data_IF_864847049470
#
_entry.id   IF_864847049470
#
_cell.length_a   1.000
_cell.length_b   1.000
_cell.length_c   1.000
_cell.angle_alpha   90.00
_cell.angle_beta   90.00
_cell.angle_gamma   90.00
#
_symmetry.space_group_name_H-M   'P 1'
#
loop_
_entity.id
_entity.type
_entity.pdbx_description
1 polymer ?
#
# COMPACT_ATOMS: atom_id res chain seq x y z
N UNK A 1 -4.36 -4.14 16.58
CA UNK A 1 -4.17 -3.73 15.48
C UNK A 1 -3.79 -4.46 14.10
N UNK A 2 -2.05 -4.35 14.01
CA UNK A 2 -1.62 -5.29 13.57
C UNK A 2 -2.20 -6.85 12.84
N UNK A 3 -2.27 -7.35 13.49
CA UNK A 3 -2.77 -8.60 13.65
C UNK A 3 -4.53 -8.75 12.77
N UNK A 4 -4.89 -7.32 13.01
CA UNK A 4 -6.03 -7.30 11.67
C UNK A 4 -6.49 -6.96 10.33
N UNK A 5 -4.68 -6.03 10.51
CA UNK A 5 -4.19 -5.69 9.28
C UNK A 5 -3.52 -6.96 8.30
N UNK A 6 -2.64 -8.16 9.26
CA UNK A 6 -2.01 -8.97 8.79
C UNK A 6 -3.57 -10.20 8.42
N UNK A 7 -4.53 -10.41 9.24
CA UNK A 7 -5.32 -11.19 8.87
C UNK A 7 -6.03 -10.71 7.58
N UNK A 8 -6.78 -8.92 7.13
CA UNK A 8 -6.78 -8.64 6.10
C UNK A 8 -6.38 -8.81 4.78
N UNK A 9 -4.53 -8.56 5.17
CA UNK A 9 -3.84 -9.08 3.97
C UNK A 9 -4.31 -10.57 3.54
N UNK A 10 -3.85 -11.65 4.30
CA UNK A 10 -4.38 -12.62 3.87
C UNK A 10 -5.49 -13.75 3.66
N UNK A 11 -6.70 -12.95 3.75
CA UNK A 11 -8.08 -13.24 3.44
C UNK A 11 -8.42 -12.82 2.34
N UNK A 12 -7.50 -11.46 2.10
CA UNK A 12 -8.18 -10.45 0.58
C UNK A 12 -7.27 -10.46 -0.24
N UNK A 13 -5.62 -10.33 -0.24
CA UNK A 13 -4.48 -10.44 -0.42
C UNK A 13 -4.04 -11.73 -1.03
N UNK A 14 -4.16 -12.60 -0.48
CA UNK A 14 -3.28 -13.84 -0.52
C UNK A 14 -2.99 -14.66 -1.86
N UNK A 15 -4.13 -14.30 -2.62
CA UNK A 15 -3.44 -14.63 -4.29
C UNK A 15 -2.19 -13.75 -4.73
N UNK A 16 -2.14 -12.56 -4.68
CA UNK A 16 -1.39 -11.65 -4.92
C UNK A 16 0.43 -11.42 -4.12
N UNK A 17 -0.22 -12.14 -2.92
CA UNK A 17 0.92 -12.24 -2.15
C UNK A 17 1.60 -13.60 -2.59
N UNK A 18 0.86 -14.38 -2.81
CA UNK A 18 1.59 -15.94 -3.36
C UNK A 18 2.38 -15.74 -4.49
N UNK A 19 1.69 -15.21 -5.55
CA UNK A 19 2.51 -14.96 -6.75
C UNK A 19 3.65 -14.08 -6.70
N UNK A 20 3.53 -13.02 -5.67
CA UNK A 20 5.22 -12.76 -5.01
C UNK A 20 6.28 -13.46 -4.54
N UNK A 21 5.57 -14.15 -3.91
CA UNK A 21 6.60 -15.42 -3.03
C UNK A 21 7.19 -16.07 -4.18
N UNK A 22 5.86 -16.32 -4.94
CA UNK A 22 7.08 -17.17 -6.27
C UNK A 22 7.65 -16.49 -7.49
N UNK A 23 7.43 -15.57 -7.29
CA UNK A 23 8.56 -14.50 -7.92
C UNK A 23 10.17 -14.81 -7.59
N UNK A 24 10.54 -15.55 -8.90
CA UNK A 24 12.57 -15.83 -8.43
C UNK A 24 13.28 -14.56 -8.42
N UNK A 25 13.00 -13.03 -8.13
CA UNK A 25 13.56 -11.93 -8.54
C UNK A 25 13.53 -11.49 -7.16
N UNK A 26 14.57 -11.00 -6.57
CA UNK A 26 14.90 -10.36 -5.30
C UNK A 26 15.62 -8.93 -5.26
N UNK A 27 16.02 -8.23 -6.91
CA UNK A 27 16.39 -6.86 -6.71
C UNK A 27 15.68 -6.09 -7.37
N UNK A 28 14.17 -6.24 -7.51
CA UNK A 28 13.15 -6.06 -7.74
C UNK A 28 12.35 -5.40 -6.45
N UNK A 29 11.88 -3.77 -6.17
CA UNK A 29 11.09 -3.40 -5.46
C UNK A 29 9.64 -4.00 -6.16
N UNK A 30 9.02 -4.84 -4.60
CA UNK A 30 7.88 -5.69 -5.30
C UNK A 30 6.66 -4.82 -4.26
N UNK A 31 5.28 -4.82 -4.77
CA UNK A 31 4.63 -4.31 -4.01
C UNK A 31 2.81 -4.77 -4.29
N UNK A 32 2.46 -4.64 -2.97
CA UNK A 32 0.83 -5.18 -2.91
C UNK A 32 -0.16 -3.71 -3.07
N UNK A 33 -0.92 -3.49 -4.12
CA UNK A 33 -2.08 -3.25 -4.80
C UNK A 33 -2.82 -3.13 -3.70
N UNK A 34 -3.22 -1.71 -2.56
CA UNK A 34 -4.68 -1.67 -1.57
C UNK A 34 -5.18 -1.14 -2.48
N UNK A 35 -6.74 -1.15 -2.84
CA UNK A 35 -7.80 -0.36 -2.27
C UNK A 35 -8.30 0.05 -1.27
N UNK A 36 -8.30 0.77 -0.33
CA UNK A 36 -9.36 1.55 0.98
C UNK A 36 -10.69 1.36 0.58
N UNK A 37 -10.71 2.20 -0.59
CA UNK A 37 -12.30 2.13 -1.33
C UNK A 37 -13.12 1.18 -1.69
N UNK A 38 -12.74 0.21 -2.08
CA UNK A 38 -12.84 -1.26 -2.19
C UNK A 38 -13.78 -2.05 -1.39
N UNK A 39 -14.53 -2.68 -2.56
CA UNK A 39 -15.88 -3.71 -1.38
C UNK A 39 -15.18 -4.31 -0.91
N UNK A 40 -13.70 -4.98 -0.56
CA UNK A 40 -13.69 -5.86 0.36
C UNK A 40 -13.06 -5.48 1.71
N UNK A 41 -13.46 -4.08 2.12
CA UNK A 41 -13.25 -3.37 3.28
C UNK A 41 -13.72 -4.04 4.61
N UNK A 42 -13.12 -4.51 5.46
CA UNK A 42 -13.52 -4.78 7.04
C UNK A 42 -13.55 -3.92 7.90
N UNK A 43 -14.58 -4.27 8.66
CA UNK A 43 -14.81 -3.21 9.88
C UNK A 43 -13.64 -2.65 10.65
N UNK A 44 -12.28 -3.47 10.78
CA UNK A 44 -11.00 -3.53 11.40
C UNK A 44 -10.72 -2.28 10.71
N UNK A 45 -10.41 -2.28 9.08
CA UNK A 45 -9.79 -1.48 7.94
C UNK A 45 -10.29 -0.15 7.85
N UNK A 46 -11.86 0.03 8.27
CA UNK A 46 -12.78 1.00 7.99
C UNK A 46 -11.99 2.67 8.42
N UNK A 47 -11.50 2.79 9.20
CA UNK A 47 -10.79 3.72 10.13
C UNK A 47 -9.39 4.47 9.44
N UNK A 48 -9.08 3.03 8.56
CA UNK A 48 -7.57 3.14 8.23
C UNK A 48 -6.87 4.39 7.22
N UNK A 49 -8.31 4.97 6.51
CA UNK A 49 -7.89 6.07 5.77
C UNK A 49 -7.58 7.01 6.06
N UNK A 50 -8.14 7.36 7.09
CA UNK A 50 -7.88 8.62 7.91
C UNK A 50 -6.89 8.76 8.43
N UNK A 51 -6.43 7.76 9.51
CA UNK A 51 -5.33 7.61 10.09
C UNK A 51 -3.99 7.87 8.99
N UNK A 52 -4.09 6.71 7.98
CA UNK A 52 -2.73 7.18 7.41
C UNK A 52 -2.73 8.50 6.05
N UNK A 53 -3.84 9.19 6.67
CA UNK A 53 -4.03 10.76 6.07
C UNK A 53 -3.23 11.59 6.87
N UNK A 54 -3.37 11.35 8.48
CA UNK A 54 -2.99 12.17 9.83
C UNK A 54 -1.72 11.77 10.00
N UNK A 55 -1.23 10.15 9.82
CA UNK A 55 -0.25 10.06 10.30
C UNK A 55 0.57 8.91 9.16
N UNK A 56 1.20 9.10 7.98
CA UNK A 56 1.15 8.46 6.71
C UNK A 56 2.54 7.58 7.03
N UNK A 57 3.96 8.25 7.38
CA UNK A 57 4.82 7.51 7.54
C UNK A 57 5.01 6.29 9.16
N UNK A 58 4.36 6.61 10.04
CA UNK A 58 3.89 5.44 10.75
C UNK A 58 2.39 4.44 10.59
N UNK A 59 1.92 4.67 10.00
CA UNK A 59 0.87 3.52 9.46
C UNK A 59 1.59 3.00 8.12
N UNK A 60 1.89 3.58 7.06
CA UNK A 60 2.91 2.96 6.32
C UNK A 60 4.04 1.72 6.70
N UNK A 61 4.83 2.00 7.70
CA UNK A 61 5.47 1.20 8.45
C UNK A 61 4.49 0.23 9.21
N UNK A 62 3.52 0.28 9.64
CA UNK A 62 3.04 -0.61 10.00
C UNK A 62 2.25 -2.05 9.04
N UNK A 63 1.72 -1.23 8.04
CA UNK A 63 1.42 -1.95 6.96
C UNK A 63 2.28 -2.67 6.58
N UNK A 64 3.44 -1.84 5.83
CA UNK A 64 4.70 -3.18 5.61
C UNK A 64 5.08 -4.27 6.65
N UNK A 65 5.14 -3.90 7.77
CA UNK A 65 5.29 -4.92 8.99
C UNK A 65 4.47 -5.75 8.69
N UNK A 66 3.20 -5.69 8.63
CA UNK A 66 1.72 -6.75 8.63
C UNK A 66 2.10 -7.56 7.23
N UNK A 67 2.25 -6.92 6.22
CA UNK A 67 2.43 -7.27 4.94
C UNK A 67 3.52 -8.73 5.24
N UNK A 68 4.56 -7.88 5.20
CA UNK A 68 5.59 -8.84 5.87
C UNK A 68 5.26 -10.03 6.95
N UNK A 69 4.37 -10.14 8.23
CA UNK A 69 3.85 -11.28 8.62
C UNK A 69 2.68 -12.31 8.15
N UNK A 70 2.28 -11.37 6.61
CA UNK A 70 1.01 -12.33 6.05
C UNK A 70 1.95 -13.15 5.25
N UNK A 71 3.03 -12.48 4.88
CA UNK A 71 4.13 -13.84 3.71
C UNK A 71 4.34 -14.66 4.30
N UNK A 72 4.61 -14.65 5.88
CA UNK A 72 5.19 -15.72 6.69
C UNK A 72 3.94 -16.71 7.25
N UNK A 73 3.03 -16.07 7.29
CA UNK A 73 1.89 -16.74 7.99
C UNK A 73 0.97 -17.38 6.50
N UNK A 74 1.35 -17.11 5.08
CA UNK A 74 0.66 -17.67 4.31
C UNK A 74 1.84 -19.06 3.88
N UNK A 75 2.79 -18.47 4.15
CA UNK A 75 4.52 -19.72 3.50
C UNK A 75 4.19 -20.84 4.76
N UNK A 76 3.90 -20.37 5.59
CA UNK A 76 3.70 -21.77 7.12
C UNK A 76 1.87 -22.12 6.96
N UNK A 77 1.28 -21.69 5.85
CA UNK A 77 -0.17 -21.84 6.08
C UNK A 77 -0.16 -23.56 5.52
N UNK A 78 -1.69 -24.58 5.81
CA UNK A 78 -1.33 -25.31 5.01
C UNK A 78 -1.89 -25.23 3.81
N UNK A 79 -2.44 -24.28 3.48
CA UNK A 79 -3.45 -24.20 1.60
C UNK A 79 -2.85 -23.13 1.25
N UNK A 80 -1.48 -23.25 0.85
CA UNK A 80 -0.86 -22.56 -0.39
C UNK A 80 -0.07 -23.39 -0.91
N UNK A 81 0.00 -23.88 -2.09
CA UNK A 81 0.91 -24.25 -3.35
C UNK A 81 1.95 -22.90 -3.55
N UNK A 82 2.91 -23.46 -2.52
CA UNK A 82 4.27 -22.64 -3.44
C UNK A 82 5.03 -23.37 -3.84
N UNK A 83 5.58 -23.00 -4.74
CA UNK A 83 6.50 -23.43 -5.96
C UNK A 83 8.30 -23.78 -4.85
N UNK A 84 8.97 -24.61 -5.89
CA UNK A 84 10.12 -25.38 -5.24
C UNK A 84 10.80 -23.94 -5.67
N UNK A 85 11.36 -23.51 -4.01
CA UNK A 85 12.82 -22.45 -4.24
C UNK A 85 11.37 -20.91 -4.33
N UNK A 86 10.08 -20.73 -3.68
CA UNK A 86 9.83 -19.85 -2.85
C UNK A 86 10.52 -18.79 -2.01
N UNK A 87 10.18 -17.61 -2.06
CA UNK A 87 11.11 -16.80 -0.80
C UNK A 87 10.04 -15.79 -0.20
N UNK A 88 10.56 -15.74 0.50
CA UNK A 88 9.50 -14.38 1.89
C UNK A 88 10.59 -12.61 0.96
N UNK A 89 10.17 -12.12 0.51
CA UNK A 89 9.98 -10.76 0.18
C UNK A 89 10.55 -9.64 1.28
N UNK A 90 11.61 -9.15 1.32
CA UNK A 90 12.05 -8.13 2.28
C UNK A 90 11.61 -7.01 1.96
N UNK A 91 11.82 -6.74 0.38
CA UNK A 91 11.70 -5.39 -0.44
C UNK A 91 10.25 -5.16 -0.82
N UNK A 92 9.22 -5.45 -0.18
CA UNK A 92 7.95 -5.62 -0.09
C UNK A 92 7.28 -4.27 0.59
N UNK A 93 6.79 -3.75 0.19
CA UNK A 93 5.63 -2.66 0.29
C UNK A 93 4.06 -2.43 0.06
N UNK A 94 3.09 -2.37 0.79
CA UNK A 94 1.63 -1.52 0.56
C UNK A 94 1.84 -0.55 -0.33
N UNK A 95 1.33 -0.50 -1.47
CA UNK A 95 0.64 0.71 -2.10
C UNK A 95 -0.58 1.19 -2.15
N UNK A 96 -0.90 1.84 -1.65
CA UNK A 96 -2.69 2.39 -1.60
C UNK A 96 -3.02 2.99 -2.98
N UNK A 97 -3.71 2.01 -3.33
CA UNK A 97 -4.51 2.81 -4.67
C UNK A 97 -5.68 3.26 -4.40
N UNK A 98 -6.37 4.37 -5.38
CA UNK A 98 -7.61 4.91 -5.11
C UNK A 98 -7.88 5.87 -3.80
N UNK A 99 -6.96 6.38 -3.42
CA UNK A 99 -6.68 6.85 -1.98
C UNK A 99 -8.01 8.18 -2.23
N UNK A 100 -8.81 8.76 -1.13
CA UNK A 100 -9.67 9.39 -1.45
C UNK A 100 -8.93 10.94 -1.64
N UNK A 101 -9.20 11.92 -1.86
CA UNK A 101 -8.67 13.39 -2.18
C UNK A 101 -8.56 14.18 -0.92
N UNK A 102 -7.27 14.43 -0.63
CA UNK A 102 -7.12 15.02 0.60
C UNK A 102 -8.46 16.42 0.78
N UNK A 103 -9.08 17.11 -0.96
CA UNK A 103 -9.71 17.84 -0.48
C UNK A 103 -11.17 17.78 -0.29
N UNK A 104 -11.36 16.07 0.03
CA UNK A 104 -12.93 15.81 0.45
C UNK A 104 -12.93 15.59 1.99
N UNK A 105 -11.79 16.19 2.78
CA UNK A 105 -12.02 16.39 4.36
C UNK A 105 -12.27 17.60 4.45
N UNK A 106 -12.35 18.25 3.71
CA UNK A 106 -12.79 19.64 4.11
C UNK A 106 -13.96 19.93 3.63
N UNK A 107 -15.25 19.94 4.93
CA UNK A 107 -16.46 20.10 4.67
C UNK A 107 -16.74 21.22 3.98
N UNK A 108 -17.52 21.92 3.27
CA UNK A 108 -18.77 22.83 3.13
C UNK A 108 -18.17 24.12 2.45
N UNK A 109 -17.85 24.35 0.73
CA UNK A 109 -18.38 25.60 0.64
C UNK A 109 -17.38 25.91 -0.19
N UNK A 110 -16.27 25.66 -0.93
CA UNK A 110 -15.41 25.94 -2.12
C UNK A 110 -14.82 25.33 -2.87
N UNK A 111 -15.55 25.92 -4.02
CA UNK A 111 -15.13 25.38 -5.69
C UNK A 111 -13.84 24.64 -5.80
N UNK A 112 -13.74 23.44 -5.94
CA UNK A 112 -12.71 23.09 -7.02
C UNK A 112 -11.59 23.80 -6.70
N UNK A 113 -11.08 24.02 -5.97
CA UNK A 113 -9.45 24.08 -5.79
C UNK A 113 -8.57 23.00 -6.31
N UNK A 114 -8.37 22.66 -7.40
CA UNK A 114 -7.52 21.59 -7.47
C UNK A 114 -5.97 22.18 -7.95
N UNK A 115 -5.61 22.81 -6.73
CA UNK A 115 -4.08 23.68 -6.92
C UNK A 115 -3.53 22.35 -7.17
N UNK A 116 -2.98 22.58 -8.71
CA UNK A 116 -1.61 22.01 -9.05
C UNK A 116 -0.40 21.61 -8.37
N UNK A 117 -0.43 21.66 -7.29
CA UNK A 117 0.62 21.72 -6.47
C UNK A 117 0.17 21.82 -5.08
N UNK A 118 0.81 21.02 -3.82
CA UNK A 118 0.54 20.56 -2.49
C UNK A 118 0.69 22.05 -2.08
N UNK A 119 0.02 22.51 -0.85
CA UNK A 119 0.09 23.39 0.02
C UNK A 119 0.70 23.82 1.01
N UNK A 120 1.61 24.61 2.00
CA UNK A 120 2.30 24.28 2.77
C UNK A 120 1.43 23.56 4.16
N UNK A 121 0.22 23.89 4.55
CA UNK A 121 -0.75 23.22 5.52
C UNK A 121 -0.84 21.87 5.26
N UNK A 122 0.23 21.08 4.18
CA UNK A 122 -0.56 19.88 3.59
C UNK A 122 1.08 18.90 4.02
N UNK A 123 1.68 19.85 4.12
CA UNK A 123 3.01 19.51 4.95
C UNK A 123 3.29 18.07 5.59
N UNK A 124 3.71 17.05 5.62
CA UNK A 124 4.10 15.86 6.08
C UNK A 124 2.50 14.82 6.32
N UNK A 125 1.20 15.14 5.74
CA UNK A 125 0.34 14.51 5.04
C UNK A 125 0.55 13.64 3.89
N UNK A 126 -0.19 12.77 3.91
CA UNK A 126 -0.67 11.99 2.64
C UNK A 126 -1.01 12.97 1.27
N UNK A 127 -0.84 13.30 0.22
CA UNK A 127 -1.67 14.11 -0.82
C UNK A 127 -1.75 13.20 -1.85
N UNK A 128 -3.51 13.25 -2.80
CA UNK A 128 -3.14 12.85 -4.25
C UNK A 128 -2.53 13.87 -4.92
N UNK A 129 -1.55 13.84 -6.07
CA UNK A 129 -1.80 14.23 -6.38
C UNK A 129 -1.64 13.89 -8.43
N UNK A 130 -2.13 14.80 -9.50
CA UNK A 130 -2.20 14.41 -10.90
C UNK A 130 -1.54 14.99 -11.83
N UNK A 131 -0.77 14.96 -13.24
CA UNK A 131 0.00 15.66 -13.26
C UNK A 131 0.67 15.56 -14.48
N UNK A 132 1.01 15.87 -15.91
CA UNK A 132 2.17 15.22 -16.53
C UNK A 132 3.41 15.20 -16.10
N UNK A 133 4.25 13.73 -16.82
CA UNK A 133 5.68 13.83 -16.13
C UNK A 133 6.47 13.89 -17.47
N UNK A 134 6.68 15.08 -17.17
CA UNK A 134 7.97 16.06 -18.15
C UNK A 134 9.28 15.73 -18.48
N UNK A 135 9.93 15.18 -17.57
CA UNK A 135 11.27 14.30 -17.16
C UNK A 135 11.47 13.10 -16.68
N UNK A 136 11.79 11.90 -16.46
CA UNK A 136 12.79 11.09 -15.58
C UNK A 136 13.55 10.78 -15.30
N UNK A 137 14.29 10.65 -14.54
CA UNK A 137 15.66 9.83 -14.37
C UNK A 137 15.55 9.00 -14.48
N UNK A 138 16.57 7.94 -15.07
CA UNK A 138 16.49 6.95 -15.20
C UNK A 138 17.66 6.02 -14.02
N UNK A 139 17.52 5.17 -13.52
CA UNK A 139 17.70 3.77 -12.54
C UNK A 139 19.82 3.78 -13.22
N UNK A 140 20.65 3.75 -12.87
CA UNK A 140 21.78 3.42 -13.38
C UNK A 140 21.44 1.42 -13.85
N UNK A 141 21.76 1.03 -15.18
CA UNK A 141 22.03 -0.12 -15.37
C UNK A 141 23.01 -0.39 -14.74
N UNK A 142 22.74 -1.37 -13.76
CA UNK A 142 23.90 -2.42 -13.32
C UNK A 142 23.98 -3.16 -14.42
N UNK A 143 25.24 -3.15 -14.96
CA UNK A 143 26.60 -3.73 -15.86
C UNK A 143 26.93 -4.44 -15.18
#
# INVERSE_FOLDING_TARGET
MEAQIERYLTTHHDEEITELLNKPDEMLHVSVGLNPSGPKRTVAVRNEPSLLMARPTLELVKWDRSLWQAQKSLAEGPNLFLEAGFKLKHNCHVRFTSMPSSSSLREHGSKKDTGTYPKLDQLGMLVKVSGTVVRMTQSPKLV
#
